data_IF_253791101002
#
_entry.id   IF_253791101002
#
_cell.length_a   1.000
_cell.length_b   1.000
_cell.length_c   1.000
_cell.angle_alpha   90.00
_cell.angle_beta   90.00
_cell.angle_gamma   90.00
#
_symmetry.space_group_name_H-M   'P 1'
#
loop_
_entity.id
_entity.type
_entity.pdbx_description
1 polymer ?
#
# COMPACT_ATOMS: atom_id res chain seq x y z
N UNK A 1 8.99 -15.94 12.58
CA UNK A 1 10.67 -15.57 13.01
C UNK A 1 10.36 -15.01 14.64
N UNK A 2 11.53 -15.96 15.35
CA UNK A 2 11.38 -15.08 16.61
C UNK A 2 11.22 -13.35 16.95
N UNK A 3 10.83 -12.98 17.72
CA UNK A 3 10.52 -11.69 17.94
C UNK A 3 9.20 -10.63 17.30
N UNK A 4 8.72 -11.59 16.71
CA UNK A 4 6.96 -11.09 15.96
C UNK A 4 6.29 -11.23 17.14
N UNK A 5 5.32 -9.88 16.87
CA UNK A 5 4.09 -9.44 17.73
C UNK A 5 2.87 -10.04 17.17
N UNK A 6 1.70 -10.56 17.34
CA UNK A 6 0.61 -10.72 17.01
C UNK A 6 -0.25 -10.40 18.50
N UNK A 7 -1.13 -9.65 17.86
CA UNK A 7 -2.33 -9.12 18.93
C UNK A 7 -3.54 -10.02 18.97
N UNK A 8 -4.28 -9.72 20.07
CA UNK A 8 -5.50 -10.46 20.33
C UNK A 8 -6.33 -10.30 19.05
N UNK A 9 -7.25 -10.64 18.14
CA UNK A 9 -8.22 -11.27 17.19
C UNK A 9 -7.14 -10.24 15.95
N UNK A 10 -6.09 -10.34 15.57
CA UNK A 10 -5.38 -10.37 14.59
C UNK A 10 -5.65 -11.94 13.89
N UNK A 11 -5.66 -12.11 12.70
CA UNK A 11 -5.60 -13.41 11.98
C UNK A 11 -4.46 -13.45 10.84
N UNK A 12 -3.77 -14.66 11.02
CA UNK A 12 -3.05 -14.54 9.37
C UNK A 12 -3.16 -16.51 9.38
N UNK A 13 -3.61 -16.27 7.61
CA UNK A 13 -3.85 -17.39 6.83
C UNK A 13 -2.66 -18.05 7.19
N UNK A 14 -2.76 -19.84 6.28
CA UNK A 14 -1.68 -20.40 6.41
C UNK A 14 -0.76 -19.81 5.29
N UNK A 15 0.57 -20.68 5.06
CA UNK A 15 1.47 -20.34 4.35
C UNK A 15 2.13 -19.03 4.08
N UNK A 16 1.41 -18.02 5.49
CA UNK A 16 2.48 -16.88 5.21
C UNK A 16 3.48 -16.78 6.13
N UNK A 17 4.77 -16.08 5.45
CA UNK A 17 6.19 -16.54 6.14
C UNK A 17 6.22 -14.76 6.61
N UNK A 18 6.70 -15.08 8.11
CA UNK A 18 6.44 -13.88 8.72
C UNK A 18 7.98 -13.41 9.44
N UNK A 19 8.95 -12.85 9.40
CA UNK A 19 9.89 -12.29 9.28
C UNK A 19 10.08 -11.40 11.22
N UNK A 20 11.64 -11.63 11.36
CA UNK A 20 11.99 -11.03 13.06
C UNK A 20 11.03 -9.69 13.00
N UNK A 21 10.28 -9.33 14.23
CA UNK A 21 10.00 -8.09 14.49
C UNK A 21 9.17 -7.55 13.73
N UNK A 22 8.44 -8.17 13.60
CA UNK A 22 6.83 -8.27 12.27
C UNK A 22 6.00 -7.69 13.90
N UNK A 23 4.55 -6.77 13.03
CA UNK A 23 3.94 -6.50 13.93
C UNK A 23 2.17 -6.53 13.43
N UNK A 24 1.69 -7.45 14.30
CA UNK A 24 -0.08 -7.31 13.91
C UNK A 24 -0.72 -7.38 15.07
N UNK A 25 -1.54 -5.64 14.59
CA UNK A 25 -2.34 -5.29 15.20
C UNK A 25 -4.10 -5.81 15.53
N UNK A 26 -4.39 -5.39 16.24
CA UNK A 26 -5.85 -5.86 16.75
C UNK A 26 -6.74 -5.92 15.29
N UNK A 27 -7.34 -6.87 14.76
CA UNK A 27 -8.21 -7.09 13.73
C UNK A 27 -7.31 -7.29 12.60
N UNK A 28 -6.38 -7.10 12.50
CA UNK A 28 -5.60 -7.51 11.12
C UNK A 28 -5.76 -8.33 10.79
N UNK A 29 -6.27 -8.60 9.40
CA UNK A 29 -6.25 -9.98 8.46
C UNK A 29 -5.12 -10.21 7.73
N UNK A 30 -4.93 -10.93 7.14
CA UNK A 30 -4.19 -11.87 6.09
C UNK A 30 -4.77 -13.03 6.23
N UNK A 31 -4.92 -12.93 4.68
CA UNK A 31 -5.30 -14.03 3.54
C UNK A 31 -4.44 -15.21 4.21
N UNK A 32 -3.10 -15.04 3.79
CA UNK A 32 -2.16 -16.55 4.05
C UNK A 32 -2.03 -16.53 1.89
N UNK A 33 -1.85 -17.89 1.93
CA UNK A 33 -1.48 -18.66 0.58
C UNK A 33 -0.15 -17.51 -0.39
N UNK A 34 0.76 -17.39 0.22
CA UNK A 34 2.24 -16.82 -0.21
C UNK A 34 2.73 -15.65 0.26
N UNK A 35 1.77 -15.27 1.54
CA UNK A 35 2.52 -13.73 1.72
C UNK A 35 3.51 -13.83 2.28
N UNK A 36 3.98 -12.95 2.58
CA UNK A 36 5.44 -12.61 3.27
C UNK A 36 5.84 -11.45 3.86
N UNK A 37 5.61 -11.02 4.80
CA UNK A 37 5.47 -9.67 6.14
C UNK A 37 7.31 -10.08 6.44
N UNK A 38 7.83 -9.18 5.80
CA UNK A 38 9.50 -9.05 6.20
C UNK A 38 9.58 -8.38 7.13
N UNK A 39 11.10 -8.50 7.73
CA UNK A 39 11.51 -7.38 8.90
C UNK A 39 11.31 -5.99 9.47
N UNK A 40 10.78 -6.35 10.49
CA UNK A 40 10.18 -4.70 11.28
C UNK A 40 8.53 -4.36 10.53
N UNK A 41 8.40 -5.20 9.43
CA UNK A 41 6.75 -4.55 8.96
C UNK A 41 5.86 -4.75 9.60
N UNK A 42 4.98 -3.74 9.64
CA UNK A 42 3.50 -3.99 10.27
C UNK A 42 2.03 -3.96 9.64
N UNK A 43 1.57 -4.65 9.98
CA UNK A 43 -0.01 -4.48 9.76
C UNK A 43 -0.75 -3.64 11.06
N UNK A 44 -1.06 -2.64 10.25
CA UNK A 44 -2.20 -2.15 11.72
C UNK A 44 -3.37 -2.88 11.48
N UNK A 45 -4.48 -1.76 12.80
CA UNK A 45 -5.48 -1.98 12.86
C UNK A 45 -6.76 -2.56 12.14
N UNK A 46 -7.19 -3.73 11.77
CA UNK A 46 -8.31 -3.98 10.91
C UNK A 46 -7.76 -4.26 9.57
N UNK A 47 -6.49 -3.30 9.56
CA UNK A 47 -6.23 -3.81 8.17
C UNK A 47 -6.48 -5.04 7.16
N UNK A 48 -6.66 -4.91 6.08
CA UNK A 48 -7.19 -6.80 5.23
C UNK A 48 -6.36 -6.57 4.07
N UNK A 49 -5.72 -7.61 3.97
CA UNK A 49 -4.45 -8.02 3.51
C UNK A 49 -5.28 -9.53 2.55
N UNK A 50 -4.71 -9.53 1.19
CA UNK A 50 -5.12 -10.45 0.31
C UNK A 50 -4.12 -11.64 0.49
N UNK A 51 -4.22 -12.38 -0.46
CA UNK A 51 -3.26 -13.33 -0.86
C UNK A 51 -2.00 -13.05 -1.42
N UNK A 52 -0.97 -13.54 -2.03
CA UNK A 52 0.32 -13.38 -2.47
C UNK A 52 1.09 -12.34 -2.00
N UNK A 53 0.48 -11.59 -1.30
CA UNK A 53 1.17 -10.08 -1.06
C UNK A 53 2.28 -10.07 -0.32
N UNK A 54 3.34 -9.12 -0.81
CA UNK A 54 4.70 -9.14 -0.04
C UNK A 54 5.00 -7.77 0.41
N UNK A 55 5.57 -7.61 1.70
CA UNK A 55 5.65 -6.26 2.43
C UNK A 55 6.92 -6.49 2.69
N UNK A 56 8.12 -5.46 2.37
CA UNK A 56 9.47 -5.25 2.17
C UNK A 56 9.57 -4.74 3.55
N UNK A 57 10.69 -4.40 4.25
CA UNK A 57 11.32 -4.81 5.71
C UNK A 57 11.06 -3.13 6.03
N UNK A 58 10.69 -2.98 6.89
CA UNK A 58 10.36 -2.08 7.52
C UNK A 58 8.81 -1.38 7.19
N UNK A 59 8.11 -1.51 6.30
CA UNK A 59 7.02 -1.26 5.92
C UNK A 59 5.67 -1.09 6.35
N UNK A 60 4.72 -0.35 6.82
CA UNK A 60 3.64 -0.50 7.44
C UNK A 60 2.14 -0.36 6.35
N UNK A 61 1.25 -1.11 6.32
CA UNK A 61 0.20 -1.00 6.39
C UNK A 61 -0.95 0.32 7.80
N UNK A 62 -1.44 1.47 7.52
CA UNK A 62 -2.28 1.77 8.43
C UNK A 62 -2.89 1.54 8.86
N UNK A 63 -3.69 1.12 10.02
CA UNK A 63 -4.98 1.07 10.65
C UNK A 63 -5.64 1.79 10.97
N UNK A 64 -7.52 1.33 10.97
CA UNK A 64 -7.83 2.78 11.43
C UNK A 64 -8.61 2.00 12.56
N UNK A 65 -8.54 2.48 14.18
CA UNK A 65 -9.33 2.57 15.08
C UNK A 65 -10.66 3.12 14.73
N UNK A 66 -10.01 4.46 14.71
CA UNK A 66 -10.72 6.30 15.07
C UNK A 66 -10.93 6.47 13.58
N UNK A 67 -12.22 7.07 13.36
CA UNK A 67 -13.41 6.97 13.75
C UNK A 67 -14.12 5.67 14.12
N UNK A 68 -14.90 4.80 14.85
CA UNK A 68 -15.13 3.60 14.15
C UNK A 68 -16.27 3.63 13.21
N UNK A 69 -16.50 2.65 12.39
CA UNK A 69 -17.07 2.99 11.32
C UNK A 69 -15.70 3.02 9.93
N UNK A 70 -15.00 3.56 9.91
CA UNK A 70 -13.98 3.76 8.98
C UNK A 70 -14.07 2.92 8.06
N UNK A 71 -13.79 2.93 6.82
CA UNK A 71 -13.09 2.00 6.13
C UNK A 71 -11.71 1.41 6.46
N UNK A 72 -11.52 0.67 6.17
CA UNK A 72 -10.11 -0.13 6.79
C UNK A 72 -9.44 0.10 5.28
N UNK A 73 -7.59 0.00 5.53
CA UNK A 73 -6.69 -0.03 4.39
C UNK A 73 -7.04 -1.64 4.17
N UNK A 74 -6.81 -1.47 2.72
CA UNK A 74 -7.07 -2.73 2.16
C UNK A 74 -6.30 -3.32 1.17
N UNK A 75 -5.49 -3.76 1.01
CA UNK A 75 -4.34 -4.70 0.06
C UNK A 75 -4.59 -5.63 -0.67
N UNK A 76 -4.98 -5.39 -1.87
CA UNK A 76 -5.44 -7.23 -2.57
C UNK A 76 -4.39 -7.68 -3.19
N UNK A 77 -4.85 -9.32 -3.83
CA UNK A 77 -4.15 -10.19 -3.85
C UNK A 77 -2.95 -9.68 -5.09
N UNK A 78 -2.03 -10.25 -5.16
CA UNK A 78 -0.55 -10.31 -5.56
C UNK A 78 0.68 -8.85 -5.19
N UNK A 79 0.19 -8.13 -4.54
CA UNK A 79 0.65 -7.03 -4.60
C UNK A 79 2.05 -6.69 -3.79
N UNK A 80 2.94 -6.16 -4.24
CA UNK A 80 4.15 -5.88 -3.90
C UNK A 80 4.35 -4.30 -2.88
N UNK A 81 4.37 -4.43 -1.84
CA UNK A 81 4.93 -3.12 -1.17
C UNK A 81 6.46 -2.98 -0.63
N UNK A 82 6.81 -2.00 -1.57
CA UNK A 82 8.56 -2.26 -1.26
C UNK A 82 8.53 -2.00 0.20
N UNK A 83 10.42 -1.56 0.46
CA UNK A 83 10.80 -1.07 1.95
C UNK A 83 10.51 -0.05 2.39
N UNK A 84 10.30 0.11 3.83
CA UNK A 84 10.06 1.57 4.56
C UNK A 84 8.95 2.12 3.47
N UNK A 85 8.10 1.32 3.22
CA UNK A 85 6.79 2.61 2.94
C UNK A 85 5.82 2.22 3.92
N UNK A 86 4.87 3.58 4.23
CA UNK A 86 3.51 3.73 4.42
C UNK A 86 2.93 4.04 3.91
N UNK A 87 1.51 3.22 4.19
CA UNK A 87 0.47 2.95 3.16
C UNK A 87 -0.77 3.11 3.62
N UNK A 88 -1.45 3.74 3.48
CA UNK A 88 -2.88 3.78 3.84
C UNK A 88 -3.62 4.33 2.47
N UNK A 89 -4.79 3.27 2.64
CA UNK A 89 -6.00 2.95 1.84
C UNK A 89 -6.48 1.79 0.71
N UNK A 90 -6.58 2.17 -0.57
CA UNK A 90 -6.57 0.85 -1.42
C UNK A 90 -6.03 0.37 -2.28
N UNK A 91 -4.81 -0.73 -1.94
CA UNK A 91 -3.85 -1.01 -3.14
C UNK A 91 -4.45 -2.17 -3.62
N UNK A 92 -4.76 -2.01 -5.37
CA UNK A 92 -5.10 -2.69 -5.90
C UNK A 92 -4.85 -3.78 -6.79
N UNK A 93 -5.21 -4.99 -7.20
CA UNK A 93 -4.49 -6.28 -7.13
C UNK A 93 -3.06 -5.93 -7.97
N UNK A 94 -2.59 -6.94 -8.07
CA UNK A 94 -1.29 -6.73 -8.58
C UNK A 94 -0.27 -5.53 -8.80
N UNK A 95 -0.52 -4.45 -7.96
CA UNK A 95 0.34 -3.55 -7.87
C UNK A 95 1.80 -3.67 -7.63
N UNK A 96 2.63 -2.36 -7.57
CA UNK A 96 3.73 -2.97 -7.01
C UNK A 96 3.65 -0.96 -6.44
N UNK A 97 4.32 -0.96 -5.16
CA UNK A 97 4.72 0.10 -4.53
C UNK A 97 6.32 0.64 -4.47
N UNK A 98 6.90 0.79 -4.99
CA UNK A 98 8.41 1.33 -4.86
C UNK A 98 8.76 1.71 -3.06
N UNK A 99 9.94 1.02 -2.93
CA UNK A 99 10.25 1.32 -1.71
C UNK A 99 10.15 2.71 -1.50
N UNK A 100 10.34 3.33 0.38
CA UNK A 100 10.20 4.59 0.60
C UNK A 100 8.70 5.86 0.07
N UNK A 101 7.78 5.04 -0.72
CA UNK A 101 6.15 5.39 -0.69
C UNK A 101 5.70 6.02 0.31
N UNK A 102 5.26 7.16 0.62
CA UNK A 102 4.41 7.55 1.79
C UNK A 102 3.12 7.95 1.16
N UNK A 103 2.04 6.96 1.42
CA UNK A 103 0.96 7.38 1.24
C UNK A 103 -0.12 7.29 2.37
N UNK A 104 0.27 8.66 2.78
CA UNK A 104 -1.17 8.93 3.94
C UNK A 104 -2.26 9.50 3.58
N UNK A 105 -3.11 9.07 3.87
CA UNK A 105 -4.55 9.56 4.18
C UNK A 105 -4.57 11.19 3.01
N UNK A 106 -5.66 11.35 2.51
CA UNK A 106 -4.97 12.98 1.66
C UNK A 106 -3.99 12.93 0.79
N UNK A 107 -3.35 11.68 0.65
CA UNK A 107 -1.86 12.27 -0.18
C UNK A 107 -2.71 11.77 -1.96
N UNK A 108 -1.95 12.93 -2.35
CA UNK A 108 -2.56 12.77 -3.87
C UNK A 108 -1.87 11.69 -4.63
N UNK A 109 -2.61 10.77 -5.65
CA UNK A 109 -2.28 10.11 -6.81
C UNK A 109 -2.28 10.23 -8.21
N UNK A 110 -1.24 10.88 -8.98
CA UNK A 110 -1.26 11.22 -10.21
C UNK A 110 -1.06 10.44 -10.96
N UNK A 111 -1.71 9.91 -12.51
CA UNK A 111 -1.35 8.85 -13.15
C UNK A 111 -1.08 9.39 -14.57
N UNK A 112 0.10 8.85 -14.68
CA UNK A 112 1.08 9.48 -16.20
C UNK A 112 0.25 8.89 -17.23
N UNK A 113 -0.50 8.18 -17.27
CA UNK A 113 -1.50 7.47 -18.25
C UNK A 113 -2.84 8.31 -18.89
N UNK A 114 -3.37 9.24 -17.82
CA UNK A 114 -4.46 9.41 -17.51
C UNK A 114 -4.08 11.28 -18.13
N UNK A 115 -2.94 11.89 -17.09
CA UNK A 115 -2.56 12.40 -17.18
C UNK A 115 -3.62 13.77 -15.90
N UNK A 116 -4.24 12.86 -15.01
CA UNK A 116 -4.89 13.47 -14.00
C UNK A 116 -4.49 12.58 -12.13
N UNK A 117 -5.05 13.33 -11.69
CA UNK A 117 -5.52 12.61 -10.27
C UNK A 117 -6.00 11.96 -10.31
N UNK A 118 -6.21 10.62 -9.60
CA UNK A 118 -6.87 8.92 -9.36
C UNK A 118 -7.86 9.81 -8.07
N UNK A 119 -9.26 9.68 -8.35
CA UNK A 119 -10.15 10.03 -7.31
C UNK A 119 -10.00 8.91 -5.99
N UNK A 120 -9.70 9.66 -4.88
CA UNK A 120 -10.17 8.87 -3.52
C UNK A 120 -11.16 8.35 -3.94
N UNK A 121 -11.74 6.88 -2.90
CA UNK A 121 -12.45 6.54 -2.49
C UNK A 121 -13.00 7.43 -1.36
N UNK A 122 -14.80 7.65 -1.26
CA UNK A 122 -14.90 8.49 -0.16
C UNK A 122 -16.05 7.71 1.25
N UNK A 123 -15.49 7.97 2.07
CA UNK A 123 -16.16 7.11 3.41
C UNK A 123 -16.51 7.66 4.29
N UNK A 124 -18.42 7.68 4.54
CA UNK A 124 -18.71 8.70 5.37
C UNK A 124 -18.68 7.72 6.80
N UNK A 125 -18.44 8.40 7.78
CA UNK A 125 -19.04 8.56 9.09
C UNK A 125 -19.64 8.72 9.59
N UNK A 126 -21.10 9.07 10.59
CA UNK A 126 -21.90 9.83 11.04
C UNK A 126 -21.81 11.15 9.89
N UNK A 127 -21.55 12.19 10.51
CA UNK A 127 -21.73 13.53 9.20
C UNK A 127 -20.12 13.83 9.04
N UNK A 128 -19.21 13.15 9.52
CA UNK A 128 -18.06 13.50 8.57
C UNK A 128 -17.49 12.45 7.32
N UNK A 129 -16.79 12.77 6.45
CA UNK A 129 -16.39 12.57 4.89
C UNK A 129 -14.87 12.02 5.28
N UNK A 130 -14.28 10.92 5.13
CA UNK A 130 -12.76 10.62 4.93
C UNK A 130 -12.43 10.21 3.54
N UNK A 131 -11.80 10.71 2.47
CA UNK A 131 -10.99 10.60 1.67
C UNK A 131 -9.49 9.30 1.68
N UNK A 132 -10.25 8.13 1.45
CA UNK A 132 -8.91 7.05 1.36
C UNK A 132 -8.40 6.82 -0.31
N UNK A 133 -7.04 7.16 0.04
CA UNK A 133 -6.41 6.83 -1.45
C UNK A 133 -6.74 5.47 -2.26
N UNK A 134 -6.30 5.46 -3.90
CA UNK A 134 -7.28 4.10 -4.29
C UNK A 134 -5.52 4.20 -5.00
N UNK A 135 -5.08 3.16 -5.15
CA UNK A 135 -4.10 2.49 -6.19
C UNK A 135 -5.15 1.52 -7.26
N UNK A 136 -4.82 2.02 -8.60
CA UNK A 136 -5.50 1.03 -9.49
C UNK A 136 -4.76 -0.31 -9.49
N UNK A 137 -5.59 -1.06 -10.22
CA UNK A 137 -4.93 -3.16 -9.95
C UNK A 137 -3.68 -2.63 -11.20
N UNK A 138 -2.71 -3.43 -11.06
CA UNK A 138 -1.92 -3.76 -12.09
C UNK A 138 -0.97 -2.41 -12.31
N UNK A 139 -0.87 -1.22 -11.31
CA UNK A 139 0.15 -0.20 -11.28
C UNK A 139 1.54 -0.09 -10.79
N UNK A 140 2.46 0.27 -11.06
CA UNK A 140 3.61 1.21 -10.39
C UNK A 140 3.46 2.16 -9.92
N UNK A 141 3.07 2.29 -8.56
CA UNK A 141 3.58 3.68 -7.82
C UNK A 141 4.68 4.13 -7.15
N UNK A 142 5.72 4.90 -7.30
CA UNK A 142 6.82 5.95 -6.72
C UNK A 142 6.60 6.95 -6.36
N UNK A 143 7.15 7.38 -4.94
CA UNK A 143 7.51 8.36 -4.65
C UNK A 143 7.78 9.99 -5.72
N UNK A 144 7.24 11.21 -5.26
CA UNK A 144 7.38 11.93 -6.51
C UNK A 144 7.12 13.20 -5.85
N UNK A 145 6.77 14.24 -6.85
CA UNK A 145 6.23 15.55 -6.61
C UNK A 145 5.95 16.46 -7.70
N UNK A 146 4.61 17.06 -7.42
CA UNK A 146 4.43 17.98 -8.52
C UNK A 146 4.36 19.44 -8.53
N UNK A 147 4.27 20.04 -9.25
CA UNK A 147 4.62 21.78 -9.24
C UNK A 147 3.16 22.27 -8.77
N UNK A 148 3.34 23.14 -7.81
CA UNK A 148 2.32 23.83 -6.85
C UNK A 148 1.38 24.60 -7.84
N UNK A 149 0.31 24.96 -7.63
CA UNK A 149 -0.78 25.69 -8.28
C UNK A 149 -0.14 26.74 -7.83
N UNK A 150 -0.09 27.23 -6.17
CA UNK A 150 0.29 28.17 -5.57
C UNK A 150 1.55 28.64 -4.87
N UNK A 151 2.58 28.83 -5.74
CA UNK A 151 3.75 29.08 -5.31
C UNK A 151 4.86 28.64 -6.41
N UNK A 152 6.05 28.69 -5.81
CA UNK A 152 7.74 28.01 -6.62
C UNK A 152 7.97 26.73 -5.59
N UNK A 153 6.79 26.01 -5.26
CA UNK A 153 7.60 24.79 -4.85
C UNK A 153 6.79 23.63 -5.31
N UNK A 154 7.44 22.15 -5.15
CA UNK A 154 7.13 21.51 -5.43
C UNK A 154 5.50 20.90 -4.29
N UNK A 155 4.81 20.27 -4.71
CA UNK A 155 3.53 19.59 -3.82
C UNK A 155 4.57 17.66 -3.56
N UNK A 156 4.61 17.38 -2.49
CA UNK A 156 4.87 15.80 -2.85
C UNK A 156 3.05 14.87 -2.78
N UNK A 157 3.65 13.88 -3.92
CA UNK A 157 2.50 13.16 -5.03
C UNK A 157 3.18 11.63 -4.57
N UNK A 158 1.88 10.49 -4.83
CA UNK A 158 2.32 9.09 -5.50
C UNK A 158 2.63 9.56 -7.08
N UNK A 159 3.13 8.88 -8.16
CA UNK A 159 3.05 8.97 -9.30
C UNK A 159 2.83 7.30 -9.50
N UNK A 160 1.39 7.21 -10.50
CA UNK A 160 1.32 6.06 -10.92
C UNK A 160 2.39 6.22 -11.99
N UNK A 161 3.15 5.11 -12.88
CA UNK A 161 3.77 5.06 -13.64
C UNK A 161 3.29 4.89 -14.76
N UNK A 162 3.35 4.74 -16.24
CA UNK A 162 2.39 4.93 -17.45
C UNK A 162 2.85 3.22 -17.59
N UNK A 163 1.44 2.65 -17.83
CA UNK A 163 1.70 1.08 -18.68
C UNK A 163 1.03 0.40 -17.18
N UNK A 164 0.82 -0.98 -17.92
CA UNK A 164 -0.22 -1.96 -16.75
C UNK A 164 1.19 -3.15 -16.57
N UNK A 165 1.22 -3.50 -15.38
CA UNK A 165 1.85 -4.74 -15.14
C UNK A 165 1.26 -6.05 -15.51
N UNK A 166 0.73 -6.17 -16.12
CA UNK A 166 0.16 -7.07 -16.87
C UNK A 166 0.75 -7.69 -18.65
N UNK A 167 1.20 -6.06 -18.60
CA UNK A 167 1.67 -6.35 -20.10
C UNK A 167 3.35 -6.49 -20.01
N UNK A 168 4.08 -7.56 -21.08
CA UNK A 168 5.27 -7.40 -20.61
C UNK A 168 6.26 -6.85 -20.89
N UNK A 169 5.80 -5.83 -22.27
CA UNK A 169 6.49 -4.50 -21.70
C UNK A 169 7.00 -3.83 -21.40
N UNK A 170 5.79 -3.51 -20.54
CA UNK A 170 5.70 -2.54 -19.49
C UNK A 170 6.73 -3.50 -18.15
N UNK A 171 6.72 -4.02 -17.87
CA UNK A 171 7.13 -4.99 -16.95
C UNK A 171 9.00 -5.16 -17.49
N UNK A 172 9.04 -5.59 -18.45
CA UNK A 172 10.58 -5.94 -18.79
C UNK A 172 11.39 -4.11 -18.57
N UNK A 173 10.72 -3.30 -18.84
CA UNK A 173 10.71 -1.88 -19.08
C UNK A 173 11.36 -1.47 -17.72
N UNK A 174 10.46 -1.77 -16.35
CA UNK A 174 10.55 -1.67 -15.05
C UNK A 174 11.90 -1.87 -14.45
N UNK A 175 11.58 -3.30 -14.78
CA UNK A 175 12.70 -4.36 -14.60
C UNK A 175 14.18 -3.86 -15.01
N UNK A 176 14.07 -3.51 -15.91
CA UNK A 176 15.71 -2.95 -16.54
C UNK A 176 16.12 -1.33 -15.74
N UNK A 177 15.19 -0.77 -14.82
CA UNK A 177 15.26 0.46 -14.49
C UNK A 177 15.74 -0.17 -12.66
N UNK A 178 15.46 -1.25 -12.62
CA UNK A 178 15.44 -1.32 -11.23
C UNK A 178 14.31 -1.18 -10.25
N UNK A 179 13.09 -0.89 -10.44
CA UNK A 179 12.36 -0.10 -9.38
C UNK A 179 11.57 -1.24 -9.40
N UNK A 180 11.41 -2.73 -9.80
CA UNK A 180 10.44 -3.32 -9.12
C UNK A 180 11.25 -4.39 -8.39
N UNK A 181 12.56 -4.12 -8.41
CA UNK A 181 13.49 -5.11 -7.45
C UNK A 181 13.96 -4.33 -6.14
N UNK A 182 14.23 -2.93 -6.10
CA UNK A 182 14.78 -2.23 -5.27
C UNK A 182 14.75 -2.51 -3.76
#
# INVERSE_FOLDING_TARGET
APGCMVRTGAYIGPQTVIMNLAFFNIGAYISGEGCMIDGGARVASCAQIGKNVKFGAGSGIEGILEPAGRLASIVEDHVKIGAMCEVTGIIGEGSVIASGVIMASGKKIYDEDTGDFVSPLECIVGDKKFLLPVIPPYRLAVGGSLPSKKGNHNTDAVILKAGDLRDSATMRHFTKQGILYG
#
